data_IF_613666081123
#
_entry.id   IF_613666081123
#
_cell.length_a   1.000
_cell.length_b   1.000
_cell.length_c   1.000
_cell.angle_alpha   90.00
_cell.angle_beta   90.00
_cell.angle_gamma   90.00
#
_symmetry.space_group_name_H-M   'P 1'
#
loop_
_entity.id
_entity.type
_entity.pdbx_description
1 polymer ?
#
# COMPACT_ATOMS: atom_id res chain seq x y z
N UNK A 1 -14.99 -38.47 -24.78
CA UNK A 1 -15.53 -37.94 -23.71
C UNK A 1 -13.04 -37.78 -23.65
N UNK A 2 -13.18 -36.80 -23.82
CA UNK A 2 -11.42 -36.23 -24.07
C UNK A 2 -11.73 -35.75 -22.70
N UNK A 3 -10.45 -35.70 -21.60
CA UNK A 3 -8.97 -36.44 -21.93
C UNK A 3 -7.96 -35.06 -21.82
N UNK A 4 -8.41 -34.84 -20.73
CA UNK A 4 -7.06 -33.81 -20.23
C UNK A 4 -6.06 -34.54 -19.32
N UNK A 5 -4.88 -34.26 -19.75
CA UNK A 5 -3.77 -34.36 -19.03
C UNK A 5 -2.37 -33.81 -20.36
N UNK A 6 -2.17 -32.68 -20.17
CA UNK A 6 -0.85 -32.09 -20.55
C UNK A 6 0.02 -31.01 -19.64
N UNK A 7 0.55 -31.91 -18.86
CA UNK A 7 1.58 -31.03 -18.10
C UNK A 7 3.02 -31.49 -18.74
N UNK A 8 3.87 -30.48 -19.12
CA UNK A 8 5.22 -30.21 -19.09
C UNK A 8 5.75 -31.02 -18.30
N UNK A 9 7.42 -31.23 -18.05
CA UNK A 9 8.50 -32.17 -17.22
C UNK A 9 8.73 -31.22 -16.34
N UNK A 10 8.83 -31.86 -14.96
CA UNK A 10 10.02 -30.94 -14.10
C UNK A 10 11.37 -31.54 -14.59
N UNK A 11 12.54 -30.69 -14.93
CA UNK A 11 13.71 -31.05 -15.32
C UNK A 11 14.53 -31.09 -14.34
N UNK A 12 15.04 -32.06 -13.96
CA UNK A 12 15.74 -32.68 -12.43
C UNK A 12 17.34 -32.60 -12.81
N UNK A 13 18.47 -32.08 -13.03
CA UNK A 13 19.79 -32.52 -13.61
C UNK A 13 20.91 -32.05 -12.74
N UNK A 14 21.88 -33.09 -12.72
CA UNK A 14 22.94 -33.64 -11.75
C UNK A 14 23.69 -32.59 -11.59
N UNK A 15 24.79 -32.14 -10.54
CA UNK A 15 26.08 -31.49 -10.28
C UNK A 15 27.23 -32.55 -10.29
N UNK A 16 28.20 -31.95 -10.99
CA UNK A 16 29.71 -31.84 -11.43
C UNK A 16 30.56 -30.27 -11.99
N UNK A 17 31.31 -29.59 -11.55
CA UNK A 17 32.36 -29.00 -11.31
C UNK A 17 33.59 -29.19 -12.35
N UNK A 18 34.41 -28.41 -13.11
CA UNK A 18 35.46 -26.81 -12.98
C UNK A 18 34.93 -26.25 -14.12
N UNK A 19 35.82 -25.45 -14.32
CA UNK A 19 37.11 -24.61 -14.03
C UNK A 19 37.38 -22.83 -14.74
N UNK A 20 37.51 -22.08 -14.11
CA UNK A 20 38.37 -20.80 -14.80
C UNK A 20 37.76 -20.45 -16.48
N UNK A 21 38.34 -18.66 -16.57
CA UNK A 21 38.63 -17.71 -15.70
C UNK A 21 38.32 -16.31 -15.56
N UNK A 22 38.02 -15.30 -14.35
CA UNK A 22 38.16 -14.26 -14.80
C UNK A 22 36.88 -13.34 -15.43
N UNK A 23 36.12 -12.80 -15.04
CA UNK A 23 36.12 -10.85 -14.92
C UNK A 23 35.19 -10.91 -13.29
N UNK A 24 35.41 -9.42 -12.67
CA UNK A 24 34.72 -8.93 -11.45
C UNK A 24 33.51 -8.23 -11.99
N UNK A 25 32.63 -8.47 -12.01
CA UNK A 25 31.54 -7.35 -11.46
C UNK A 25 30.39 -8.34 -11.33
N UNK A 26 29.48 -7.87 -9.82
CA UNK A 26 28.27 -8.70 -9.56
C UNK A 26 27.24 -7.55 -10.01
N UNK A 27 25.84 -7.79 -10.49
CA UNK A 27 24.76 -7.28 -9.94
C UNK A 27 23.68 -8.19 -9.38
N UNK A 28 23.80 -8.39 -7.80
CA UNK A 28 21.92 -9.02 -7.68
C UNK A 28 21.42 -8.64 -7.91
N UNK A 29 20.80 -8.51 -8.92
CA UNK A 29 19.33 -7.37 -9.06
C UNK A 29 18.19 -7.87 -8.48
N UNK A 30 18.32 -7.97 -6.50
CA UNK A 30 17.17 -7.76 -5.90
C UNK A 30 16.23 -6.49 -5.97
N UNK A 31 15.06 -6.35 -6.67
CA UNK A 31 14.46 -5.19 -6.64
C UNK A 31 14.06 -4.53 -5.14
N UNK A 32 14.95 -3.39 -5.08
CA UNK A 32 14.03 -2.35 -3.99
C UNK A 32 13.69 -2.95 -2.29
N UNK A 33 14.15 -3.53 -1.77
CA UNK A 33 14.55 -3.13 -0.32
C UNK A 33 14.68 -1.93 -0.15
N UNK A 34 13.97 -0.87 -0.40
CA UNK A 34 13.89 0.62 0.18
C UNK A 34 13.92 0.72 1.89
N UNK A 35 15.66 0.05 2.26
CA UNK A 35 15.63 0.57 3.89
C UNK A 35 15.64 1.96 3.87
N UNK A 36 14.67 2.74 3.96
CA UNK A 36 14.26 3.81 4.73
C UNK A 36 14.74 3.97 6.07
N UNK A 37 16.21 4.52 6.84
CA UNK A 37 16.73 4.19 7.52
C UNK A 37 15.82 4.92 9.32
N UNK A 38 15.40 3.40 9.92
CA UNK A 38 15.36 3.76 11.50
C UNK A 38 14.92 4.83 11.88
N UNK A 39 14.20 4.15 13.10
CA UNK A 39 13.65 5.03 14.06
C UNK A 39 13.11 6.79 14.25
N UNK A 40 11.99 7.13 13.49
CA UNK A 40 10.85 7.36 13.51
C UNK A 40 9.96 6.56 13.79
N UNK A 41 10.13 5.47 14.74
CA UNK A 41 9.00 4.73 15.24
C UNK A 41 8.32 5.35 16.67
N UNK A 42 8.24 6.40 16.40
CA UNK A 42 7.42 7.03 17.48
C UNK A 42 6.00 7.42 17.42
N UNK A 43 4.93 6.64 17.49
CA UNK A 43 3.66 7.06 17.20
C UNK A 43 2.92 8.09 16.03
N UNK A 44 3.20 7.62 15.09
CA UNK A 44 2.43 8.25 13.67
C UNK A 44 1.03 8.73 14.21
N UNK A 45 0.27 9.58 14.49
CA UNK A 45 -0.82 9.96 15.07
C UNK A 45 -1.49 10.14 13.66
N UNK A 46 -2.56 9.63 13.74
CA UNK A 46 -3.18 9.07 12.43
C UNK A 46 -4.41 10.21 12.72
N UNK A 47 -4.81 10.43 13.82
CA UNK A 47 -5.44 11.99 14.34
C UNK A 47 -5.16 13.21 13.59
N UNK A 48 -4.07 13.09 13.44
CA UNK A 48 -2.95 14.31 12.54
C UNK A 48 -3.29 14.15 11.37
N UNK A 49 -3.04 13.08 10.72
CA UNK A 49 -3.02 12.77 9.23
C UNK A 49 -4.38 12.89 8.92
N UNK A 50 -5.17 11.84 9.80
CA UNK A 50 -6.63 12.47 8.84
C UNK A 50 -7.41 13.73 9.25
N UNK A 51 -7.33 14.87 10.31
CA UNK A 51 -7.27 16.32 10.26
C UNK A 51 -6.42 16.56 8.69
N UNK A 52 -5.43 16.41 8.60
CA UNK A 52 -5.01 16.80 7.48
C UNK A 52 -5.64 16.32 5.51
N UNK A 53 -5.95 15.19 6.19
CA UNK A 53 -7.26 14.88 5.13
C UNK A 53 -8.12 15.15 4.63
N UNK A 54 -8.87 15.80 5.57
CA UNK A 54 -10.01 16.67 5.35
C UNK A 54 -9.83 18.02 5.69
N UNK A 55 -8.44 18.45 5.70
CA UNK A 55 -8.07 20.02 5.24
C UNK A 55 -8.23 20.08 4.19
N UNK A 56 -8.45 19.17 2.86
CA UNK A 56 -8.06 19.22 1.64
C UNK A 56 -9.24 19.88 1.14
N UNK A 57 -9.20 20.92 0.10
CA UNK A 57 -10.98 20.89 -0.65
C UNK A 57 -11.37 19.74 -1.23
N UNK A 58 -12.60 19.90 -0.66
CA UNK A 58 -13.43 18.28 -1.03
C UNK A 58 -14.92 19.00 -1.75
N UNK A 59 -15.53 17.60 -2.42
CA UNK A 59 -16.85 18.04 -3.23
C UNK A 59 -17.47 17.35 -2.34
N UNK A 60 -17.26 16.74 -1.05
CA UNK A 60 -18.47 16.03 -0.07
C UNK A 60 -18.90 17.19 1.06
N UNK A 61 -20.36 17.11 1.06
CA UNK A 61 -20.99 17.71 2.45
C UNK A 61 -19.97 17.36 3.68
N UNK A 62 -19.94 18.19 4.41
CA UNK A 62 -19.03 18.52 5.14
C UNK A 62 -19.40 17.74 6.79
N UNK A 63 -21.10 17.37 7.00
CA UNK A 63 -21.45 16.90 7.67
C UNK A 63 -20.80 14.90 7.29
N UNK A 64 -20.51 14.37 5.97
CA UNK A 64 -20.33 13.56 5.71
C UNK A 64 -18.72 13.38 5.97
N UNK A 65 -17.71 14.58 5.63
CA UNK A 65 -16.12 14.51 5.85
C UNK A 65 -16.46 14.35 7.80
N UNK A 66 -17.33 14.98 7.99
CA UNK A 66 -16.98 14.74 9.35
C UNK A 66 -17.23 13.01 10.37
N UNK A 67 -18.02 12.52 9.49
CA UNK A 67 -18.80 11.25 9.75
C UNK A 67 -16.89 9.97 9.24
N UNK A 68 -16.31 10.88 7.91
CA UNK A 68 -15.08 9.98 7.42
C UNK A 68 -14.48 9.89 8.28
N UNK A 69 -14.31 10.90 8.87
CA UNK A 69 -12.84 11.60 10.00
C UNK A 69 -13.66 10.80 11.46
N UNK A 70 -14.50 10.85 11.97
CA UNK A 70 -14.44 9.71 13.17
C UNK A 70 -14.49 8.46 12.65
N UNK A 71 -14.89 8.03 11.52
CA UNK A 71 -14.66 6.50 11.35
C UNK A 71 -12.99 6.15 11.13
N UNK A 72 -11.91 7.22 10.57
CA UNK A 72 -10.98 7.13 10.56
C UNK A 72 -9.98 7.29 11.66
N UNK A 73 -10.19 8.11 12.44
CA UNK A 73 -9.81 7.88 13.88
C UNK A 73 -10.23 6.97 14.66
N UNK A 74 -11.30 6.88 15.18
CA UNK A 74 -11.86 5.30 15.62
C UNK A 74 -10.85 4.15 14.90
N UNK A 75 -10.77 3.72 13.64
CA UNK A 75 -10.16 2.81 13.47
C UNK A 75 -8.57 3.07 13.51
N UNK A 76 -7.70 4.13 13.65
CA UNK A 76 -6.67 4.27 14.25
C UNK A 76 -6.05 3.86 15.96
N UNK A 77 -7.32 3.32 16.52
CA UNK A 77 -7.06 2.54 17.75
C UNK A 77 -6.62 1.50 17.26
N UNK A 78 -7.14 0.32 16.86
CA UNK A 78 -6.98 -1.17 16.23
C UNK A 78 -6.13 -0.93 14.57
N UNK A 79 -5.57 0.10 14.13
CA UNK A 79 -4.67 -0.43 13.44
C UNK A 79 -3.62 -0.64 13.33
N UNK A 80 -2.79 -1.78 12.87
CA UNK A 80 -1.63 -2.01 12.81
C UNK A 80 -0.55 -0.84 12.08
N UNK A 81 0.54 -0.59 12.62
CA UNK A 81 1.57 0.43 12.08
C UNK A 81 1.66 -0.02 10.91
N UNK A 82 1.18 -0.91 9.81
CA UNK A 82 1.81 -0.91 8.67
C UNK A 82 0.39 -0.08 7.92
N UNK A 83 -0.93 -0.18 8.88
CA UNK A 83 -2.18 0.67 8.26
C UNK A 83 -2.08 1.90 8.53
N UNK A 84 -1.12 2.53 9.26
CA UNK A 84 -1.05 4.14 9.74
C UNK A 84 -0.18 4.03 8.55
N UNK A 85 0.97 3.33 8.31
CA UNK A 85 2.40 3.64 7.60
C UNK A 85 1.47 4.22 6.27
N UNK A 86 0.26 3.17 5.55
CA UNK A 86 -0.19 3.01 4.18
C UNK A 86 -1.52 4.30 4.28
N UNK A 87 -1.89 4.90 5.22
CA UNK A 87 -3.06 6.06 5.19
C UNK A 87 -1.66 6.98 5.37
N UNK A 88 -0.82 7.37 5.86
CA UNK A 88 0.21 8.28 5.54
C UNK A 88 0.85 8.59 4.15
N UNK A 89 0.66 7.37 3.38
CA UNK A 89 1.60 7.50 2.39
C UNK A 89 0.25 7.98 0.95
N UNK A 90 -1.11 7.28 1.43
CA UNK A 90 -1.83 8.30 0.89
C UNK A 90 -2.15 9.65 0.87
N UNK A 91 -1.80 10.08 2.26
CA UNK A 91 -1.85 11.89 2.41
C UNK A 91 -0.65 11.98 1.27
N UNK A 92 0.47 11.47 1.40
CA UNK A 92 1.37 12.24 1.16
C UNK A 92 1.43 12.13 -0.56
N UNK A 93 1.24 11.06 -1.18
CA UNK A 93 0.88 10.89 -2.60
C UNK A 93 -0.27 11.89 -3.07
N UNK A 94 -1.76 12.45 -2.16
CA UNK A 94 -2.43 13.60 -2.00
C UNK A 94 -1.45 14.28 -2.38
N UNK A 95 -0.92 15.08 -1.40
CA UNK A 95 0.12 16.57 -1.57
C UNK A 95 0.97 15.89 -2.78
N UNK A 96 1.80 14.96 -3.21
CA UNK A 96 2.40 15.36 -4.36
C UNK A 96 1.25 15.26 -5.57
N UNK A 97 0.58 15.51 -5.86
CA UNK A 97 -0.44 15.75 -7.17
C UNK A 97 -0.59 14.34 -7.31
N UNK A 98 -0.81 13.01 -6.83
CA UNK A 98 -0.91 11.95 -7.40
C UNK A 98 -2.56 11.42 -7.93
N UNK A 99 -2.51 11.02 -8.74
CA UNK A 99 -3.91 10.94 -9.51
C UNK A 99 -4.81 9.87 -8.56
N UNK A 100 -6.29 10.74 -8.42
CA UNK A 100 -7.26 10.24 -7.44
C UNK A 100 -7.53 8.45 -8.18
N UNK A 101 -7.47 8.19 -9.31
CA UNK A 101 -7.82 6.81 -10.04
C UNK A 101 -5.91 6.18 -9.05
N UNK A 102 -5.03 6.09 -9.46
CA UNK A 102 -4.00 5.57 -8.62
C UNK A 102 -4.44 5.32 -7.17
N UNK A 103 -4.82 6.31 -6.68
CA UNK A 103 -5.09 6.45 -4.56
C UNK A 103 -5.96 5.29 -4.95
N UNK A 104 -6.81 5.45 -5.59
CA UNK A 104 -8.48 4.65 -5.34
C UNK A 104 -8.04 3.58 -6.15
N UNK A 105 -7.02 2.89 -7.01
CA UNK A 105 -6.34 1.74 -7.09
C UNK A 105 -5.67 1.01 -5.60
N UNK A 106 -4.67 1.62 -5.58
CA UNK A 106 -3.78 1.41 -4.62
C UNK A 106 -4.79 1.17 -3.21
N UNK A 107 -6.20 1.74 -2.39
CA UNK A 107 -6.78 1.20 -1.21
C UNK A 107 -7.21 0.11 -1.61
N UNK A 108 -7.79 -0.20 -2.99
CA UNK A 108 -8.63 -1.01 -2.91
C UNK A 108 -8.03 -2.23 -2.80
N UNK A 109 -6.39 -2.53 -3.94
CA UNK A 109 -5.19 -3.60 -3.65
C UNK A 109 -5.01 -3.90 -2.24
N UNK A 110 -4.39 -2.78 -1.78
CA UNK A 110 -5.09 -2.70 0.12
C UNK A 110 -5.95 -3.36 0.80
N UNK A 111 -6.91 -3.03 0.34
CA UNK A 111 -8.37 -3.72 0.98
C UNK A 111 -7.81 -5.88 0.41
N UNK A 112 -7.48 -5.97 -0.96
CA UNK A 112 -7.42 -7.41 -1.19
C UNK A 112 -6.49 -8.11 -0.38
N UNK A 113 -5.77 -7.36 0.07
CA UNK A 113 -4.41 -8.25 0.82
C UNK A 113 -4.24 -7.89 2.49
N UNK A 114 -5.14 -7.12 3.13
CA UNK A 114 -5.46 -7.11 4.73
C UNK A 114 -6.86 -7.43 4.75
N UNK A 115 -7.12 -7.92 5.84
CA UNK A 115 -8.46 -8.81 6.01
C UNK A 115 -9.07 -7.33 7.14
N UNK A 116 -10.78 -7.35 7.24
CA UNK A 116 -10.97 -6.20 8.33
C UNK A 116 -10.63 -4.71 7.84
N UNK A 117 -9.71 -4.54 7.07
CA UNK A 117 -9.71 -3.23 6.73
C UNK A 117 -10.71 -2.24 6.56
N UNK A 118 -11.54 -2.67 5.83
CA UNK A 118 -12.55 -2.66 4.50
C UNK A 118 -13.39 -1.54 5.30
N UNK A 119 -13.36 -1.65 6.93
CA UNK A 119 -14.13 -0.56 7.65
C UNK A 119 -13.77 0.48 7.82
N UNK A 120 -12.71 0.87 7.21
CA UNK A 120 -12.02 2.67 7.31
C UNK A 120 -11.39 2.56 5.61
N UNK A 121 -10.92 1.93 5.01
CA UNK A 121 -10.65 1.75 3.82
C UNK A 121 -11.65 1.78 2.80
N UNK A 122 -13.04 2.00 2.98
CA UNK A 122 -14.37 2.39 2.18
C UNK A 122 -14.26 3.59 2.58
N UNK A 123 -14.61 4.04 3.86
CA UNK A 123 -14.22 5.71 4.47
C UNK A 123 -13.00 6.57 3.41
N UNK A 124 -12.02 6.03 3.65
CA UNK A 124 -10.68 6.75 2.53
C UNK A 124 -10.72 6.76 1.71
N UNK A 125 -11.69 5.99 0.68
CA UNK A 125 -11.27 5.77 -0.76
C UNK A 125 -12.28 6.75 -1.10
N UNK A 126 -12.86 7.18 -0.16
CA UNK A 126 -14.55 8.03 -0.78
C UNK A 126 -13.59 9.99 -0.39
N UNK A 127 -13.26 9.71 0.81
CA UNK A 127 -12.42 11.42 0.83
C UNK A 127 -11.86 11.29 -0.24
N UNK A 128 -10.60 10.12 -1.34
CA UNK A 128 -9.60 10.21 -2.22
C UNK A 128 -10.20 10.62 -3.58
N UNK A 129 -12.12 9.64 -3.48
CA UNK A 129 -12.66 10.17 -4.68
C UNK A 129 -13.40 11.57 -4.55
N UNK A 130 -13.06 12.35 -3.49
CA UNK A 130 -13.79 13.55 -3.59
C UNK A 130 -12.65 14.84 -2.94
N UNK A 131 -11.59 14.54 -3.03
CA UNK A 131 -10.68 15.56 -3.34
C UNK A 131 -10.29 16.00 -4.54
N UNK A 132 -10.20 17.19 -4.73
CA UNK A 132 -9.68 18.02 -6.32
C UNK A 132 -8.23 17.76 -6.66
N UNK A 133 -7.58 16.61 -6.72
CA UNK A 133 -6.29 16.39 -7.48
C UNK A 133 -5.54 16.62 -8.67
#
# INVERSE_FOLDING_TARGET
MEGWNDCPPVMLQKNISSTSMLVNTSPTLVPETKLYANDIAANVDIAMVVEELTSFPTSIPEKMLGQIKVKLTKASESMSSGSKQFVTEVLEQIKTGADSAILKSSIVEYMMVNDGVSSWCAPLKKLVDSIDT
#
